data_IF_704084768800
#
_entry.id   IF_704084768800
#
_cell.length_a   1.000
_cell.length_b   1.000
_cell.length_c   1.000
_cell.angle_alpha   90.00
_cell.angle_beta   90.00
_cell.angle_gamma   90.00
#
_symmetry.space_group_name_H-M   'P 1'
#
loop_
_entity.id
_entity.type
_entity.pdbx_description
1 polymer ?
#
# COMPACT_ATOMS: atom_id res chain seq x y z
N UNK A 1 1.62 1.20 -18.52
CA UNK A 1 0.79 1.71 -17.27
C UNK A 1 2.19 2.23 -16.43
N UNK A 2 2.34 2.87 -16.47
CA UNK A 2 3.52 3.95 -15.57
C UNK A 2 3.74 4.09 -13.89
N UNK A 3 4.14 4.65 -12.74
CA UNK A 3 3.85 4.33 -11.60
C UNK A 3 3.08 5.41 -10.89
N UNK A 4 2.62 6.43 -11.93
CA UNK A 4 1.38 7.25 -11.16
C UNK A 4 0.56 6.67 -12.21
N UNK A 5 0.20 6.36 -13.32
CA UNK A 5 -0.84 5.44 -13.78
C UNK A 5 -1.40 4.20 -12.62
N UNK A 6 -0.48 4.05 -12.61
CA UNK A 6 -1.14 2.11 -11.20
C UNK A 6 -1.42 3.17 -9.69
N UNK A 7 -0.94 3.97 -9.76
CA UNK A 7 -1.69 5.17 -7.93
C UNK A 7 -2.91 5.27 -8.72
N UNK A 8 -3.25 6.52 -10.04
CA UNK A 8 -4.53 6.11 -10.14
C UNK A 8 -5.15 5.27 -10.15
N UNK A 9 -4.60 3.91 -11.30
CA UNK A 9 -5.46 2.81 -10.65
C UNK A 9 -6.17 2.04 -9.61
N UNK A 10 -5.30 2.34 -8.39
CA UNK A 10 -5.14 2.05 -6.96
C UNK A 10 -6.30 2.96 -6.40
N UNK A 11 -6.41 4.25 -6.92
CA UNK A 11 -7.21 4.81 -6.03
C UNK A 11 -9.17 5.12 -6.91
N UNK A 12 -8.98 4.69 -8.23
CA UNK A 12 -10.52 4.04 -8.33
C UNK A 12 -10.96 2.77 -8.07
N UNK A 13 -9.73 2.27 -7.86
CA UNK A 13 -9.70 0.46 -7.63
C UNK A 13 -10.77 0.78 -5.84
N UNK A 14 -10.24 1.30 -5.07
CA UNK A 14 -10.54 1.97 -3.64
C UNK A 14 -11.62 2.71 -3.05
N UNK A 15 -11.94 3.87 -4.36
CA UNK A 15 -13.20 4.61 -4.46
C UNK A 15 -14.67 3.72 -5.04
N UNK A 16 -14.51 2.65 -5.43
CA UNK A 16 -15.23 2.07 -6.28
C UNK A 16 -16.14 1.08 -5.03
N UNK A 17 -15.17 1.72 -3.74
CA UNK A 17 -15.28 0.27 -2.74
C UNK A 17 -15.36 0.81 -1.25
N UNK A 18 -16.32 2.15 -1.54
CA UNK A 18 -16.63 3.03 -0.49
C UNK A 18 -14.99 3.45 0.67
N UNK A 19 -13.96 3.65 -0.23
CA UNK A 19 -13.32 4.05 0.32
C UNK A 19 -12.91 5.73 0.07
N UNK A 20 -12.93 6.71 0.94
CA UNK A 20 -12.38 8.08 0.32
C UNK A 20 -10.59 7.52 0.06
N UNK A 21 -9.99 7.96 -1.31
CA UNK A 21 -8.72 8.22 -0.99
C UNK A 21 -8.34 9.65 -1.24
N UNK A 22 -7.22 9.65 -0.70
CA UNK A 22 -6.60 11.13 -1.21
C UNK A 22 -4.92 10.41 -1.73
N UNK A 23 -4.62 11.43 -2.97
CA UNK A 23 -3.25 10.99 -3.45
C UNK A 23 -2.25 12.49 -3.05
N UNK A 24 -1.32 11.94 -2.44
CA UNK A 24 -0.42 12.70 -1.73
C UNK A 24 0.45 13.71 -2.68
N UNK A 25 1.16 14.28 -2.46
CA UNK A 25 2.41 15.30 -3.98
C UNK A 25 3.45 14.20 -4.35
N UNK A 26 3.54 14.65 -5.99
CA UNK A 26 4.54 13.64 -6.51
C UNK A 26 6.02 13.53 -5.69
N UNK A 27 6.17 14.37 -4.81
CA UNK A 27 7.48 14.73 -4.42
C UNK A 27 7.70 15.19 -2.71
N UNK A 28 8.26 15.05 -2.08
CA UNK A 28 8.62 15.26 -0.42
C UNK A 28 7.55 14.33 -0.12
N UNK A 29 6.73 13.45 -0.65
CA UNK A 29 5.46 12.80 0.41
C UNK A 29 5.71 12.31 1.40
N UNK A 30 6.82 11.67 1.76
CA UNK A 30 6.94 11.41 3.23
C UNK A 30 7.16 9.55 2.81
N UNK A 31 7.39 9.43 1.61
CA UNK A 31 7.19 7.71 1.06
C UNK A 31 5.42 7.30 1.45
N UNK A 32 4.60 7.99 1.15
CA UNK A 32 2.80 7.58 1.24
C UNK A 32 2.61 8.12 -0.07
N UNK A 33 2.71 6.99 -1.00
CA UNK A 33 1.30 7.92 -2.10
C UNK A 33 0.05 8.43 -2.09
N UNK A 34 -0.68 7.04 -1.35
CA UNK A 34 -1.92 7.47 -1.17
C UNK A 34 -2.16 6.90 0.62
N UNK A 35 -3.23 7.67 0.92
CA UNK A 35 -4.38 7.66 1.65
C UNK A 35 -5.27 7.37 2.13
N UNK A 36 -6.22 6.14 2.41
CA UNK A 36 -7.41 5.49 2.19
C UNK A 36 -7.66 5.70 3.65
N UNK A 37 -9.06 6.37 3.92
CA UNK A 37 -10.05 6.40 4.38
C UNK A 37 -11.22 5.52 4.65
N UNK A 38 -11.75 5.15 5.18
CA UNK A 38 -13.18 4.27 5.54
C UNK A 38 -13.17 3.75 6.85
N UNK A 39 -14.35 4.74 7.61
CA UNK A 39 -15.11 4.89 8.75
C UNK A 39 -13.61 5.06 9.96
N UNK A 40 -13.35 4.63 10.85
CA UNK A 40 -12.55 5.25 11.78
C UNK A 40 -10.99 4.65 11.36
N UNK A 41 -10.47 3.99 10.10
CA UNK A 41 -9.23 3.95 9.57
C UNK A 41 -8.82 4.96 8.52
N UNK A 42 -7.75 5.34 9.41
CA UNK A 42 -6.70 6.32 8.07
C UNK A 42 -5.87 5.24 7.90
N UNK A 43 -5.13 5.06 6.47
CA UNK A 43 -4.28 4.34 6.19
C UNK A 43 -2.80 5.10 5.28
N UNK A 44 -2.22 4.87 5.23
CA UNK A 44 -0.86 5.77 4.47
C UNK A 44 -0.40 3.93 3.75
N UNK A 45 -0.52 4.50 2.55
CA UNK A 45 -0.12 3.92 1.36
C UNK A 45 1.29 3.77 0.63
N UNK A 46 2.39 3.35 0.54
CA UNK A 46 3.04 3.41 -0.41
C UNK A 46 2.88 1.92 -1.84
N UNK A 47 2.91 2.73 -2.64
CA UNK A 47 2.68 2.14 -3.96
C UNK A 47 3.80 1.87 -4.60
N UNK A 48 4.67 0.72 -5.36
CA UNK A 48 5.46 0.51 -5.96
C UNK A 48 5.39 -0.31 -7.05
N UNK A 49 5.44 0.27 -8.17
CA UNK A 49 5.24 -0.48 -9.72
C UNK A 49 7.01 -1.37 -10.23
N UNK A 50 7.35 -2.52 -10.20
CA UNK A 50 8.89 -2.61 -10.63
C UNK A 50 8.43 -4.08 -11.56
N UNK A 51 8.93 -4.00 -12.54
CA UNK A 51 9.54 -5.16 -13.36
C UNK A 51 9.26 -6.51 -12.01
N UNK A 52 8.71 -7.75 -12.75
CA UNK A 52 8.64 -9.11 -11.98
C UNK A 52 9.71 -10.17 -11.37
N UNK A 53 11.06 -9.30 -12.49
CA UNK A 53 12.13 -9.79 -11.86
C UNK A 53 13.22 -9.70 -10.59
N UNK A 54 12.00 -8.69 -9.72
CA UNK A 54 12.85 -7.76 -8.60
C UNK A 54 12.02 -7.88 -7.37
N UNK A 55 12.68 -8.34 -6.48
CA UNK A 55 11.74 -8.45 -4.79
C UNK A 55 12.25 -7.07 -4.49
N UNK A 56 10.93 -6.56 -3.89
CA UNK A 56 10.75 -5.33 -2.87
C UNK A 56 11.51 -5.57 -1.07
N UNK A 57 12.58 -4.77 -1.34
CA UNK A 57 13.21 -4.65 -0.40
C UNK A 57 12.70 -3.73 1.55
N UNK A 58 13.32 -3.55 2.16
CA UNK A 58 13.39 -2.69 3.35
C UNK A 58 12.62 -1.99 3.05
N UNK A 59 12.92 -0.92 2.04
CA UNK A 59 13.42 0.85 2.21
C UNK A 59 11.75 0.99 2.25
N UNK A 60 10.58 0.60 1.27
CA UNK A 60 9.17 0.80 0.92
C UNK A 60 8.78 0.13 2.32
N UNK A 61 8.89 -0.50 2.75
CA UNK A 61 8.59 -0.57 4.34
C UNK A 61 8.74 0.59 5.41
N UNK A 62 9.86 1.02 5.39
CA UNK A 62 10.78 2.22 6.31
C UNK A 62 9.90 3.43 5.68
N UNK A 63 10.08 3.73 4.45
CA UNK A 63 9.10 5.14 3.93
C UNK A 63 7.84 5.02 4.45
N UNK A 64 6.94 3.74 4.20
CA UNK A 64 5.69 4.21 4.71
C UNK A 64 5.44 4.16 6.47
N UNK A 65 6.09 3.38 6.45
CA UNK A 65 6.07 3.44 8.47
C UNK A 65 6.36 5.15 8.63
N UNK A 66 7.22 5.51 8.74
CA UNK A 66 7.57 6.98 9.04
C UNK A 66 7.11 8.54 8.30
N UNK A 67 6.36 7.60 6.91
CA UNK A 67 5.33 8.75 6.78
C UNK A 67 3.67 8.37 7.41
N UNK A 68 3.77 7.20 8.10
CA UNK A 68 2.14 7.05 8.61
C UNK A 68 1.93 8.03 9.51
N UNK A 69 2.85 8.50 10.31
CA UNK A 69 2.56 9.50 11.43
C UNK A 69 1.93 11.16 10.94
N UNK A 70 3.50 11.19 9.96
CA UNK A 70 3.38 12.64 9.44
C UNK A 70 1.99 12.79 8.85
N UNK A 71 1.26 12.02 8.34
CA UNK A 71 -0.29 11.94 7.84
C UNK A 71 -1.14 11.99 8.75
N UNK A 72 -0.85 11.34 10.25
CA UNK A 72 -1.79 11.06 11.28
C UNK A 72 -2.52 9.66 10.84
N UNK A 73 -2.01 9.00 9.89
CA UNK A 73 -3.02 7.40 9.89
C UNK A 73 -2.26 6.53 11.16
N UNK A 74 -3.05 6.01 11.28
CA UNK A 74 -2.92 4.27 12.82
C UNK A 74 -2.53 3.00 11.79
N UNK A 75 -2.58 2.85 10.49
CA UNK A 75 -2.28 1.56 9.68
C UNK A 75 -1.36 2.15 8.41
N UNK A 76 -0.42 1.33 8.22
CA UNK A 76 0.58 1.57 7.34
C UNK A 76 0.61 0.38 6.03
N UNK A 77 0.47 0.64 4.54
CA UNK A 77 -0.16 -0.27 4.07
C UNK A 77 0.96 -0.39 2.69
N UNK A 78 2.38 -1.72 2.18
CA UNK A 78 2.79 -1.43 0.93
C UNK A 78 2.18 -2.46 -0.24
N UNK A 79 1.64 -1.51 -1.34
CA UNK A 79 1.55 -2.49 -2.50
C UNK A 79 2.17 -2.41 -3.52
N UNK A 80 2.40 -3.33 -4.51
CA UNK A 80 3.19 -3.52 -5.26
C UNK A 80 2.92 -4.67 -6.03
N UNK A 81 3.18 -4.73 -7.49
CA UNK A 81 3.07 -5.43 -8.83
C UNK A 81 4.28 -6.70 -8.75
N UNK A 82 5.18 -6.90 -7.58
CA UNK A 82 6.30 -7.57 -7.19
C UNK A 82 5.92 -8.45 -5.93
N UNK A 83 6.89 -9.03 -5.62
CA UNK A 83 7.19 -10.03 -4.41
C UNK A 83 8.11 -9.33 -3.54
N UNK A 84 8.02 -9.45 -1.98
CA UNK A 84 8.62 -9.16 -1.01
C UNK A 84 9.83 -10.18 -0.95
N UNK A 85 11.32 -9.17 -0.14
CA UNK A 85 11.45 -9.93 0.20
C UNK A 85 11.80 -10.91 1.55
N UNK A 86 12.26 -11.94 2.05
CA UNK A 86 12.24 -12.24 3.38
C UNK A 86 12.53 -11.31 4.58
N UNK A 87 13.52 -10.30 4.52
CA UNK A 87 14.05 -9.37 4.93
C UNK A 87 12.53 -8.43 5.14
N UNK A 88 12.14 -8.04 4.17
CA UNK A 88 11.01 -7.01 3.79
C UNK A 88 9.62 -7.40 4.83
N UNK A 89 9.47 -8.92 4.44
CA UNK A 89 8.48 -9.31 5.55
C UNK A 89 8.40 -9.56 6.87
N UNK A 90 9.94 -9.90 7.14
CA UNK A 90 9.98 -9.89 8.57
C UNK A 90 9.94 -8.36 9.05
N UNK A 91 10.47 -7.22 8.53
CA UNK A 91 10.46 -6.10 9.11
C UNK A 91 9.06 -5.79 9.48
N UNK A 92 8.16 -5.48 8.16
CA UNK A 92 6.88 -5.58 7.96
C UNK A 92 6.08 -5.67 9.21
N UNK A 93 6.09 -6.98 9.34
CA UNK A 93 5.38 -7.68 10.38
C UNK A 93 6.05 -7.29 11.69
N UNK A 94 7.01 -6.48 12.07
CA UNK A 94 7.72 -6.35 13.68
C UNK A 94 7.21 -4.60 13.54
N UNK A 95 7.28 -4.32 12.65
CA UNK A 95 6.72 -2.64 12.36
C UNK A 95 5.00 -2.59 11.96
N UNK A 96 4.30 -3.90 11.83
CA UNK A 96 2.75 -3.39 11.99
C UNK A 96 2.29 -2.87 9.97
N UNK A 97 3.50 -3.15 9.64
CA UNK A 97 2.83 -2.65 7.77
C UNK A 97 2.45 -3.68 7.38
N UNK A 98 1.47 -3.63 6.44
CA UNK A 98 0.63 -5.29 5.92
C UNK A 98 1.38 -4.61 4.73
N UNK A 99 1.31 -6.23 3.82
CA UNK A 99 1.92 -5.95 2.75
C UNK A 99 0.96 -6.27 1.52
N UNK A 100 0.57 -6.35 0.63
CA UNK A 100 -0.22 -6.50 -0.61
C UNK A 100 0.88 -6.83 -2.13
N UNK A 101 1.45 -7.87 -1.99
CA UNK A 101 1.85 -8.09 -3.05
C UNK A 101 1.49 -8.73 -3.75
N UNK A 102 2.10 -8.85 -5.71
CA UNK A 102 1.51 -9.40 -6.87
C UNK A 102 0.24 -10.07 -6.50
N UNK A 103 0.51 -12.04 -5.65
CA UNK A 103 -0.57 -12.55 -6.30
C UNK A 103 -1.65 -11.99 -4.88
N UNK A 104 -1.34 -11.15 -3.92
CA UNK A 104 -2.38 -10.85 -3.47
C UNK A 104 -3.31 -9.65 -4.04
N UNK A 105 -2.20 -9.00 -4.84
CA UNK A 105 -2.99 -7.77 -5.29
C UNK A 105 -3.62 -8.33 -6.78
N UNK A 106 -3.31 -9.54 -6.93
CA UNK A 106 -4.54 -10.04 -8.62
C UNK A 106 -5.69 -10.78 -7.78
N UNK A 107 -5.39 -11.55 -6.86
CA UNK A 107 -6.53 -11.98 -6.16
C UNK A 107 -7.69 -11.07 -5.54
N UNK A 108 -7.30 -9.76 -5.18
CA UNK A 108 -7.93 -8.53 -4.79
C UNK A 108 -8.68 -7.83 -6.39
N UNK A 109 -7.79 -7.74 -7.07
CA UNK A 109 -8.35 -6.72 -8.12
C UNK A 109 -9.31 -8.10 -9.16
N UNK A 110 -8.88 -9.65 -8.94
CA UNK A 110 -9.82 -10.38 -9.16
C UNK A 110 -11.33 -10.62 -8.85
N UNK A 111 -11.33 -10.59 -7.67
CA UNK A 111 -12.64 -11.00 -6.58
C UNK A 111 -13.43 -9.88 -6.20
N UNK A 112 -12.74 -8.48 -6.41
CA UNK A 112 -13.19 -7.40 -5.55
C UNK A 112 -13.37 -7.32 -4.44
N UNK A 113 -13.21 -8.25 -3.45
CA UNK A 113 -13.19 -8.54 -2.21
C UNK A 113 -12.13 -7.83 -1.93
N UNK A 114 -12.08 -6.81 -0.58
CA UNK A 114 -11.38 -6.28 -0.15
C UNK A 114 -11.27 -6.86 1.42
N UNK A 115 -12.48 -8.12 1.96
CA UNK A 115 -11.91 -9.26 3.02
C UNK A 115 -10.77 -8.88 3.59
N UNK A 116 -9.34 -9.14 2.53
CA UNK A 116 -8.48 -9.37 3.02
C UNK A 116 -7.50 -8.22 3.32
N UNK A 117 -7.89 -7.09 3.23
CA UNK A 117 -7.41 -5.72 4.12
C UNK A 117 -8.06 -6.00 5.24
N UNK A 118 -9.09 -6.67 5.82
CA UNK A 118 -9.88 -7.02 7.37
C UNK A 118 -9.47 -8.14 7.78
N UNK A 119 -8.66 -9.24 7.66
CA UNK A 119 -8.67 -9.92 8.18
C UNK A 119 -7.47 -9.60 9.87
N UNK A 120 -7.80 -9.40 10.80
CA UNK A 120 -7.55 -8.84 11.73
C UNK A 120 -6.25 -9.79 12.26
N UNK A 121 -5.44 -8.90 13.42
CA UNK A 121 -4.69 -9.26 14.38
C UNK A 121 -5.19 -10.65 14.94
#
# INVERSE_FOLDING_TARGET
>A
MSGIEFEYYLKEFFQKRDYMVELTALSGDQGVDLILIKHNRRIAVQVKRYSQDSKLGNKAIQEVYTGMPYYDCTEAYVITTTEFTNQAVTLASKVGVKLIGRNKLQLLVSTGEIRELDLHL
#
